data_IF_668426509237
#
_entry.id   IF_668426509237
#
_cell.length_a   1.000
_cell.length_b   1.000
_cell.length_c   1.000
_cell.angle_alpha   90.00
_cell.angle_beta   90.00
_cell.angle_gamma   90.00
#
_symmetry.space_group_name_H-M   'P 1'
#
loop_
_entity.id
_entity.type
_entity.pdbx_description
1 polymer ?
#
# COMPACT_ATOMS: atom_id res chain seq x y z
N UNK A 1 2.06 1.87 27.32
CA UNK A 1 1.72 0.36 26.32
C UNK A 1 2.11 0.78 24.77
N UNK A 2 1.73 2.26 24.36
CA UNK A 2 1.92 2.62 22.92
C UNK A 2 3.43 2.10 22.74
N UNK A 3 4.33 2.75 23.38
CA UNK A 3 6.11 2.86 22.75
C UNK A 3 6.05 1.23 23.12
N UNK A 4 5.83 0.21 24.00
CA UNK A 4 6.27 -1.09 23.93
C UNK A 4 5.98 -1.89 22.94
N UNK A 5 4.52 -1.79 22.25
CA UNK A 5 3.93 -2.20 20.87
C UNK A 5 5.19 -1.79 19.69
N UNK A 6 5.54 -0.58 19.45
CA UNK A 6 5.77 0.22 18.42
C UNK A 6 7.35 -0.95 18.55
N UNK A 7 7.83 -0.57 19.49
CA UNK A 7 9.41 -1.17 19.81
C UNK A 7 9.29 -2.78 19.45
N UNK A 8 8.22 -3.75 19.96
CA UNK A 8 8.18 -4.90 19.35
C UNK A 8 7.21 -5.02 17.96
N UNK A 9 6.73 -4.60 17.55
CA UNK A 9 6.68 -4.05 15.90
C UNK A 9 7.90 -3.87 15.03
N UNK A 10 8.97 -2.68 15.59
CA UNK A 10 10.40 -2.41 14.82
C UNK A 10 11.16 -4.29 15.09
N UNK A 11 11.48 -4.36 16.76
CA UNK A 11 11.89 -6.02 16.59
C UNK A 11 11.67 -6.81 15.63
N UNK A 12 10.14 -7.12 15.44
CA UNK A 12 9.30 -8.18 14.97
C UNK A 12 10.28 -7.73 13.47
N UNK A 13 9.95 -7.04 12.69
CA UNK A 13 10.19 -6.27 11.42
C UNK A 13 12.07 -6.24 10.74
N UNK A 14 12.61 -5.85 12.13
CA UNK A 14 13.97 -6.42 11.85
C UNK A 14 14.61 -7.76 11.94
N UNK A 15 13.77 -8.45 12.98
CA UNK A 15 13.83 -10.37 12.81
C UNK A 15 13.52 -10.74 11.28
N UNK A 16 12.65 -10.25 10.72
CA UNK A 16 12.32 -10.83 9.44
C UNK A 16 13.13 -10.24 8.43
N UNK A 17 13.75 -9.19 8.17
CA UNK A 17 14.35 -8.79 7.00
C UNK A 17 16.13 -9.23 7.60
N UNK A 18 16.26 -9.50 8.50
CA UNK A 18 17.46 -10.00 9.05
C UNK A 18 17.49 -11.62 8.65
N UNK A 19 16.34 -12.16 9.24
CA UNK A 19 16.43 -13.75 8.67
C UNK A 19 16.18 -13.74 7.23
N UNK A 20 15.92 -12.79 6.48
CA UNK A 20 15.80 -13.22 5.04
C UNK A 20 17.11 -13.30 4.04
N UNK A 21 17.54 -14.68 3.58
CA UNK A 21 18.61 -14.96 2.55
C UNK A 21 18.44 -13.73 1.51
N UNK A 22 17.47 -13.50 1.13
CA UNK A 22 17.82 -12.34 -0.05
C UNK A 22 18.73 -11.40 0.26
N UNK A 23 18.42 -10.52 1.56
CA UNK A 23 18.71 -9.63 2.25
C UNK A 23 19.95 -9.72 2.63
N UNK A 24 20.13 -11.15 3.34
CA UNK A 24 21.60 -11.12 4.22
C UNK A 24 21.53 -12.76 3.94
N UNK A 25 22.39 -13.03 2.70
CA UNK A 25 23.18 -14.19 2.18
C UNK A 25 23.56 -14.64 3.52
N UNK A 26 23.84 -16.17 3.58
CA UNK A 26 24.73 -16.97 4.34
C UNK A 26 26.19 -16.89 4.49
N UNK A 27 26.82 -16.69 5.08
CA UNK A 27 28.18 -16.00 5.11
C UNK A 27 28.91 -17.43 6.07
N UNK A 28 30.35 -17.91 5.65
CA UNK A 28 31.36 -18.63 6.36
C UNK A 28 31.53 -18.24 7.39
N UNK A 29 31.30 -18.99 8.58
CA UNK A 29 31.70 -18.56 9.92
C UNK A 29 33.30 -18.52 9.50
N UNK A 30 33.98 -18.53 9.14
CA UNK A 30 35.75 -18.19 9.16
C UNK A 30 35.66 -17.00 8.13
N UNK A 31 34.84 -16.19 7.41
CA UNK A 31 34.76 -15.11 6.28
C UNK A 31 35.12 -13.75 7.61
N UNK A 32 36.07 -13.03 7.15
CA UNK A 32 36.94 -11.92 8.09
C UNK A 32 36.69 -10.57 6.86
N UNK A 33 36.74 -10.84 5.57
CA UNK A 33 36.12 -9.92 4.46
C UNK A 33 35.59 -8.73 5.46
N UNK A 34 36.25 -7.77 4.68
CA UNK A 34 35.26 -6.40 5.03
C UNK A 34 33.90 -6.60 4.41
N UNK A 35 33.37 -7.29 3.33
CA UNK A 35 31.83 -7.58 3.59
C UNK A 35 31.25 -8.27 4.19
N UNK A 36 31.50 -8.68 4.93
CA UNK A 36 31.09 -9.84 6.00
C UNK A 36 31.09 -8.65 7.32
N UNK A 37 31.17 -7.33 7.39
CA UNK A 37 30.76 -6.51 8.25
C UNK A 37 29.55 -6.81 8.52
N UNK A 38 28.98 -6.09 9.73
CA UNK A 38 27.45 -6.35 10.05
C UNK A 38 27.03 -4.76 9.10
N UNK A 39 27.75 -3.73 9.63
CA UNK A 39 27.83 -2.67 9.09
C UNK A 39 27.12 -2.67 7.28
N UNK A 40 28.67 -3.00 6.99
CA UNK A 40 28.37 -3.66 5.34
C UNK A 40 27.07 -4.60 4.93
N UNK A 41 26.66 -5.32 5.42
CA UNK A 41 25.44 -6.26 5.66
C UNK A 41 24.28 -5.33 5.92
N UNK A 42 24.22 -4.35 6.63
CA UNK A 42 22.68 -3.81 7.03
C UNK A 42 22.34 -2.48 5.77
N UNK A 43 24.05 -2.08 5.35
CA UNK A 43 23.66 -1.13 4.47
C UNK A 43 23.21 -1.63 2.82
N UNK A 44 24.25 -2.70 3.20
CA UNK A 44 23.90 -3.73 1.37
C UNK A 44 22.57 -4.14 1.34
N UNK A 45 21.83 -4.76 2.71
CA UNK A 45 20.47 -5.65 2.78
C UNK A 45 19.27 -4.24 2.44
N UNK A 46 19.17 -3.16 3.17
CA UNK A 46 18.64 -1.95 3.75
C UNK A 46 18.56 -1.22 1.55
N UNK A 47 19.73 -1.39 0.97
CA UNK A 47 19.57 -1.01 -0.50
C UNK A 47 18.85 -1.85 -1.02
N UNK A 48 19.07 -2.81 -0.99
CA UNK A 48 18.58 -3.78 -1.77
C UNK A 48 16.65 -4.14 -1.53
N UNK A 49 16.27 -3.98 -0.38
CA UNK A 49 15.41 -4.20 0.51
C UNK A 49 14.45 -2.71 -0.84
N UNK A 50 14.86 -1.59 -0.94
CA UNK A 50 13.94 -0.95 -1.56
C UNK A 50 12.68 -0.65 -1.18
N UNK A 51 11.98 -0.20 0.02
CA UNK A 51 10.95 -0.65 0.71
C UNK A 51 10.13 1.12 -0.51
N UNK A 52 9.19 0.82 -0.68
CA UNK A 52 8.04 2.08 -1.65
C UNK A 52 8.03 3.02 -0.17
N UNK A 53 7.51 4.48 -0.62
CA UNK A 53 7.35 5.57 0.42
C UNK A 53 5.92 4.87 1.41
N UNK A 54 5.88 5.90 2.37
CA UNK A 54 4.80 5.70 2.82
C UNK A 54 3.40 6.45 1.58
N UNK A 55 2.44 6.35 2.16
CA UNK A 55 1.17 6.74 0.82
C UNK A 55 0.77 7.76 2.15
N UNK A 56 1.08 8.92 1.25
CA UNK A 56 0.81 10.02 2.30
C UNK A 56 0.19 11.24 1.76
N UNK A 57 -1.26 10.71 0.98
CA UNK A 57 -2.20 11.74 0.76
C UNK A 57 -2.35 13.34 1.45
N UNK A 58 -2.46 14.70 0.54
CA UNK A 58 -2.61 15.77 0.75
C UNK A 58 -4.04 16.26 0.39
N UNK A 59 -4.82 15.27 0.07
CA UNK A 59 -6.23 15.53 0.05
C UNK A 59 -7.31 15.70 1.19
N UNK A 60 -7.59 17.22 2.07
CA UNK A 60 -8.08 17.03 3.43
C UNK A 60 -9.46 17.50 2.83
N UNK A 61 -9.37 17.99 1.64
CA UNK A 61 -10.93 18.19 1.03
C UNK A 61 -10.95 17.87 -0.63
N UNK A 62 -12.24 17.07 -1.12
CA UNK A 62 -12.28 16.65 -2.18
C UNK A 62 -13.55 17.16 -3.03
N UNK A 63 -13.43 17.82 -3.89
CA UNK A 63 -14.61 19.16 -4.65
C UNK A 63 -14.48 18.08 -5.78
N UNK A 64 -15.36 18.27 -6.65
CA UNK A 64 -15.86 17.65 -7.68
C UNK A 64 -14.95 17.67 -8.92
N UNK A 65 -13.91 17.90 -9.05
CA UNK A 65 -12.70 18.12 -9.96
C UNK A 65 -11.86 16.92 -9.32
N UNK A 66 -11.54 17.14 -8.54
CA UNK A 66 -10.53 16.31 -7.94
C UNK A 66 -11.49 14.71 -7.91
N UNK A 67 -12.14 14.82 -7.55
CA UNK A 67 -13.06 13.31 -7.65
C UNK A 67 -13.09 12.79 -9.00
N UNK A 68 -13.38 14.00 -10.36
CA UNK A 68 -13.40 14.12 -11.84
C UNK A 68 -12.14 13.29 -11.86
N UNK A 69 -11.11 14.23 -11.82
CA UNK A 69 -9.41 13.24 -12.08
C UNK A 69 -9.10 11.73 -11.49
N UNK A 70 -9.91 11.50 -10.35
CA UNK A 70 -9.42 10.28 -9.97
C UNK A 70 -10.11 9.32 -10.24
N UNK A 71 -11.49 9.60 -10.97
CA UNK A 71 -12.47 8.43 -11.22
C UNK A 71 -12.88 8.46 -12.63
N UNK A 72 -12.82 9.46 -13.23
CA UNK A 72 -12.89 9.97 -14.66
C UNK A 72 -14.47 10.26 -14.73
N UNK A 73 -15.05 10.42 -14.17
CA UNK A 73 -16.72 10.89 -13.53
C UNK A 73 -16.83 12.17 -12.57
N UNK A 74 -18.10 12.90 -12.46
CA UNK A 74 -18.50 14.09 -11.77
C UNK A 74 -19.59 12.71 -10.55
N UNK A 75 -18.60 13.33 -9.03
CA UNK A 75 -19.56 12.84 -8.17
C UNK A 75 -21.23 12.81 -8.12
N UNK A 76 -21.80 11.65 -7.47
CA UNK A 76 -23.51 11.82 -7.32
C UNK A 76 -23.58 12.37 -5.87
N UNK A 77 -25.09 12.39 -5.82
CA UNK A 77 -24.69 12.80 -3.92
C UNK A 77 -24.83 11.77 -2.81
N UNK A 78 -24.77 10.56 -3.41
CA UNK A 78 -24.18 9.68 -2.75
C UNK A 78 -22.83 9.66 -1.80
N UNK A 79 -21.90 10.27 -3.36
CA UNK A 79 -20.54 9.77 -3.02
C UNK A 79 -20.01 11.51 -2.32
N UNK A 80 -20.72 12.84 -3.02
CA UNK A 80 -20.91 13.96 -2.12
C UNK A 80 -21.38 12.85 -0.32
N UNK A 81 -21.92 13.12 -0.16
CA UNK A 81 -22.19 12.45 0.91
C UNK A 81 -21.37 12.24 1.76
N UNK A 82 -20.27 10.72 1.19
CA UNK A 82 -19.63 10.43 1.96
C UNK A 82 -18.80 10.96 2.39
N UNK A 83 -17.97 11.85 0.97
CA UNK A 83 -17.05 12.76 1.12
C UNK A 83 -16.69 13.75 2.01
N UNK A 84 -18.26 14.79 2.11
CA UNK A 84 -18.43 14.97 2.98
C UNK A 84 -18.50 15.18 4.77
N UNK A 85 -19.18 13.90 4.89
CA UNK A 85 -18.86 13.07 6.39
C UNK A 85 -17.22 12.70 6.78
N UNK A 86 -16.26 12.61 5.53
CA UNK A 86 -15.26 11.93 5.67
C UNK A 86 -14.44 13.03 6.46
N UNK A 87 -14.85 14.52 5.23
CA UNK A 87 -13.76 15.80 5.77
C UNK A 87 -14.78 16.65 6.84
N UNK A 88 -15.61 16.13 7.51
CA UNK A 88 -16.62 16.78 8.62
C UNK A 88 -16.06 16.21 9.90
N UNK A 89 -15.41 14.91 9.74
CA UNK A 89 -14.78 13.63 10.66
C UNK A 89 -13.68 14.76 11.41
N UNK A 90 -13.79 14.90 13.29
CA UNK A 90 -12.69 15.18 13.85
C UNK A 90 -11.66 13.97 14.48
N UNK A 91 -12.65 12.90 14.45
CA UNK A 91 -11.91 12.00 15.21
C UNK A 91 -11.86 10.55 14.11
N UNK A 92 -10.84 10.16 14.76
CA UNK A 92 -11.03 8.53 14.01
C UNK A 92 -12.43 7.68 14.48
N UNK A 93 -13.10 6.92 13.70
CA UNK A 93 -14.38 6.49 13.86
C UNK A 93 -14.98 5.39 12.75
N UNK A 94 -16.12 4.98 12.83
CA UNK A 94 -16.62 3.67 12.21
C UNK A 94 -17.67 4.88 10.84
N UNK A 95 -17.84 4.85 9.92
CA UNK A 95 -18.62 5.08 8.53
C UNK A 95 -18.85 4.48 8.12
N UNK A 96 -20.29 4.07 8.20
CA UNK A 96 -21.52 3.39 7.24
C UNK A 96 -22.12 4.03 5.89
N UNK A 97 -22.04 3.80 4.82
CA UNK A 97 -22.36 3.56 3.90
C UNK A 97 -23.73 2.91 3.53
N UNK A 98 -24.83 2.90 3.53
CA UNK A 98 -26.05 2.03 2.70
C UNK A 98 -26.59 2.56 2.01
N UNK A 99 -26.68 2.11 0.80
CA UNK A 99 -27.42 2.56 -0.18
C UNK A 99 -26.86 1.37 -1.63
N UNK A 100 -28.25 1.54 -2.36
CA UNK A 100 -28.49 0.51 -3.30
C UNK A 100 -27.24 0.62 -4.06
N UNK A 101 -27.43 -1.19 -4.88
CA UNK A 101 -26.47 -1.41 -6.07
C UNK A 101 -26.30 -0.88 -7.59
N UNK A 102 -24.90 0.03 -7.62
CA UNK A 102 -24.27 -0.01 -8.65
C UNK A 102 -24.43 1.88 -8.46
N UNK A 103 -24.48 1.73 -6.94
CA UNK A 103 -24.76 3.37 -7.14
C UNK A 103 -23.19 4.13 -6.58
N UNK A 104 -22.24 3.45 -7.22
CA UNK A 104 -20.99 3.81 -7.09
C UNK A 104 -19.98 4.19 -5.52
N UNK A 105 -20.54 2.83 -4.51
CA UNK A 105 -20.01 2.71 -3.41
C UNK A 105 -18.59 2.48 -2.83
N UNK A 106 -17.73 2.17 -3.94
CA UNK A 106 -16.73 1.37 -4.21
C UNK A 106 -15.78 2.93 -3.94
N UNK A 107 -15.76 3.94 -5.09
CA UNK A 107 -15.70 5.54 -5.46
C UNK A 107 -15.90 6.32 -4.11
N UNK A 108 -17.32 6.04 -3.62
CA UNK A 108 -17.31 6.79 -2.00
C UNK A 108 -16.71 6.37 -0.92
N UNK A 109 -15.92 5.03 -1.02
CA UNK A 109 -15.42 5.00 0.03
C UNK A 109 -13.72 5.29 -0.28
N UNK A 110 -13.56 4.55 -1.43
CA UNK A 110 -11.75 5.43 -1.75
C UNK A 110 -11.52 6.83 -1.92
N UNK A 111 -12.64 7.42 -2.16
CA UNK A 111 -12.28 9.29 -2.10
C UNK A 111 -12.79 9.11 -0.45
N UNK A 112 -13.31 8.69 0.53
CA UNK A 112 -13.43 8.98 1.91
C UNK A 112 -12.67 9.12 2.23
N UNK A 113 -11.75 7.50 2.02
CA UNK A 113 -10.20 6.88 2.64
C UNK A 113 -9.40 7.88 2.44
N UNK A 114 -8.96 8.51 0.93
CA UNK A 114 -8.00 9.56 1.09
C UNK A 114 -7.89 10.61 2.14
N UNK A 115 -9.56 11.19 2.18
CA UNK A 115 -9.75 12.42 2.86
C UNK A 115 -9.32 12.41 3.88
N UNK A 116 -10.04 10.46 4.80
CA UNK A 116 -9.26 10.27 6.12
C UNK A 116 -7.73 10.43 5.96
N UNK A 117 -7.06 9.82 5.76
CA UNK A 117 -5.84 9.35 5.47
C UNK A 117 -5.26 10.55 6.03
N UNK A 118 -5.16 11.45 5.13
CA UNK A 118 -5.05 12.90 5.05
C UNK A 118 -4.76 13.27 6.30
N UNK A 119 -6.22 13.62 6.68
CA UNK A 119 -6.55 14.17 7.94
C UNK A 119 -5.80 12.73 9.39
N UNK A 120 -5.90 12.09 8.96
CA UNK A 120 -5.48 11.21 10.31
C UNK A 120 -3.49 11.29 10.43
N UNK A 121 -2.76 11.23 9.10
CA UNK A 121 -1.93 11.43 9.22
C UNK A 121 -1.48 9.59 8.79
N UNK A 122 -2.63 9.01 8.46
CA UNK A 122 -2.10 7.31 8.08
C UNK A 122 -1.58 6.71 6.75
N UNK A 123 -1.14 5.86 6.60
CA UNK A 123 0.01 5.78 6.11
C UNK A 123 -0.50 4.27 4.79
N UNK A 124 -1.79 4.21 4.61
CA UNK A 124 -2.14 3.01 3.81
C UNK A 124 -3.67 2.47 4.31
N UNK A 125 -3.98 1.90 3.31
CA UNK A 125 -5.42 1.39 3.22
C UNK A 125 -5.50 0.05 2.90
N UNK A 126 -6.93 -0.45 3.58
CA UNK A 126 -6.88 -2.17 3.76
C UNK A 126 -8.15 -2.16 2.96
N UNK A 127 -8.43 -2.68 2.07
CA UNK A 127 -9.62 -2.98 1.54
C UNK A 127 -10.26 -4.30 1.56
N UNK A 128 -11.03 -4.55 2.49
CA UNK A 128 -11.95 -6.00 2.95
C UNK A 128 -12.75 -6.57 1.87
N UNK A 129 -12.54 -7.34 1.43
CA UNK A 129 -14.19 -8.21 0.18
C UNK A 129 -14.21 -9.42 1.18
N UNK A 130 -15.49 -9.83 1.10
CA UNK A 130 -16.20 -11.03 1.48
C UNK A 130 -15.54 -12.96 0.81
N UNK A 131 -15.09 -12.35 -0.90
CA UNK A 131 -14.97 -13.64 -1.39
C UNK A 131 -13.40 -12.96 -2.46
N UNK A 132 -12.45 -14.08 -2.79
CA UNK A 132 -12.26 -13.90 -3.64
C UNK A 132 -12.30 -13.37 -5.13
N UNK A 133 -13.60 -13.82 -5.33
CA UNK A 133 -14.28 -13.45 -6.54
C UNK A 133 -14.22 -12.19 -6.80
N UNK A 134 -14.88 -11.30 -5.71
CA UNK A 134 -14.94 -9.91 -5.47
C UNK A 134 -14.08 -9.19 -5.52
N UNK A 135 -13.05 -9.59 -5.27
CA UNK A 135 -11.46 -9.07 -4.60
C UNK A 135 -10.97 -9.13 -6.19
N UNK A 136 -11.46 -9.84 -6.89
CA UNK A 136 -10.30 -9.59 -8.28
C UNK A 136 -11.22 -9.39 -9.09
N UNK A 137 -12.63 -9.14 -8.94
CA UNK A 137 -13.09 -7.94 -10.13
C UNK A 137 -12.97 -6.98 -9.48
N UNK A 138 -12.72 -6.19 -8.30
CA UNK A 138 -12.80 -4.88 -7.69
C UNK A 138 -11.30 -4.62 -8.11
N UNK A 139 -9.93 -5.42 -7.83
CA UNK A 139 -8.75 -5.11 -8.20
C UNK A 139 -8.27 -3.97 -9.15
N UNK A 140 -9.05 -4.16 -10.41
CA UNK A 140 -8.55 -3.45 -11.56
C UNK A 140 -8.60 -1.78 -11.29
N UNK A 141 -10.10 -1.30 -10.64
CA UNK A 141 -10.37 -0.53 -10.21
C UNK A 141 -9.64 0.39 -8.79
N UNK A 142 -9.34 -0.81 -8.01
CA UNK A 142 -8.13 -0.21 -7.01
C UNK A 142 -6.94 0.36 -7.72
N UNK A 143 -6.20 -0.88 -8.45
CA UNK A 143 -5.17 -0.76 -8.94
C UNK A 143 -4.99 0.83 -9.86
N UNK A 144 -6.51 1.16 -10.58
CA UNK A 144 -6.85 2.44 -11.23
C UNK A 144 -6.35 3.90 -10.29
N UNK A 145 -7.42 3.68 -9.09
CA UNK A 145 -7.24 4.37 -8.23
C UNK A 145 -5.90 4.76 -7.68
N UNK A 146 -5.02 3.27 -7.25
CA UNK A 146 -3.68 3.40 -6.40
C UNK A 146 -2.83 4.06 -7.57
N UNK A 147 -2.56 4.19 -8.93
CA UNK A 147 -1.86 4.41 -9.73
C UNK A 147 -1.96 5.97 -9.88
N UNK A 148 -3.26 6.53 -9.68
CA UNK A 148 -3.24 7.90 -9.64
C UNK A 148 -2.80 8.86 -8.41
N UNK A 149 -2.43 7.84 -7.58
CA UNK A 149 -1.65 7.91 -6.21
C UNK A 149 -0.36 8.24 -6.00
N UNK A 150 0.03 7.35 -7.62
CA UNK A 150 1.52 7.08 -7.33
C UNK A 150 2.37 7.79 -8.36
N UNK A 151 1.68 8.92 -9.23
CA UNK A 151 2.25 9.74 -9.87
C UNK A 151 3.82 10.13 -9.74
N UNK A 152 4.11 10.93 -8.24
CA UNK A 152 5.49 10.87 -8.21
C UNK A 152 6.11 10.29 -7.23
N UNK A 153 5.79 9.17 -7.14
CA UNK A 153 6.40 8.15 -5.42
C UNK A 153 5.91 6.92 -5.72
N UNK A 154 7.03 6.00 -5.12
CA UNK A 154 6.76 4.62 -5.61
C UNK A 154 5.67 4.02 -5.13
N UNK A 155 4.32 3.60 -4.76
CA UNK A 155 3.88 2.67 -3.82
C UNK A 155 3.54 1.24 -4.19
N UNK A 156 3.44 0.39 -2.80
CA UNK A 156 2.71 -0.71 -3.17
C UNK A 156 1.39 -1.00 -2.91
N UNK A 157 0.68 -2.39 -3.81
CA UNK A 157 -0.15 -2.98 -3.73
C UNK A 157 -0.19 -4.38 -3.53
N UNK A 158 -0.96 -4.86 -2.71
CA UNK A 158 -1.18 -5.91 -1.95
C UNK A 158 -2.42 -6.56 -2.02
N UNK A 159 -2.87 -8.07 -3.31
CA UNK A 159 -4.20 -8.85 -3.42
C UNK A 159 -3.89 -9.56 -2.13
N UNK A 160 -3.96 -9.64 -1.26
CA UNK A 160 -4.11 -10.64 0.13
C UNK A 160 -5.04 -11.94 -0.04
N UNK A 161 -4.87 -12.51 -1.01
CA UNK A 161 -5.46 -14.03 -0.93
C UNK A 161 -5.27 -15.25 -1.75
N UNK A 162 -5.36 -16.75 -1.50
CA UNK A 162 -5.21 -17.63 -1.65
C UNK A 162 -4.88 -18.10 -3.22
N UNK A 163 -5.08 -17.26 -4.33
CA UNK A 163 -5.58 -17.29 -5.39
C UNK A 163 -5.02 -16.13 -6.20
N UNK A 164 -4.34 -14.99 -5.29
CA UNK A 164 -3.74 -13.87 -5.93
C UNK A 164 -2.85 -14.03 -6.81
N UNK A 165 -2.17 -14.97 -6.99
CA UNK A 165 -0.85 -15.78 -8.17
C UNK A 165 -1.44 -16.20 -9.58
N UNK A 166 -3.30 -16.05 -9.23
CA UNK A 166 -3.54 -16.03 -10.77
C UNK A 166 -3.85 -14.99 -11.30
N UNK A 167 -3.63 -14.17 -10.69
CA UNK A 167 -4.75 -12.43 -11.15
C UNK A 167 -3.39 -11.99 -12.46
N UNK A 168 -3.49 -11.98 -13.47
CA UNK A 168 -2.63 -11.63 -14.10
C UNK A 168 -2.29 -9.95 -14.63
N UNK A 169 -3.34 -9.00 -14.18
CA UNK A 169 -3.07 -7.78 -13.22
C UNK A 169 -2.35 -8.10 -12.21
N UNK A 170 -1.93 -8.50 -11.41
CA UNK A 170 -1.25 -8.72 -10.17
C UNK A 170 -0.27 -9.22 -10.60
N UNK A 171 -0.11 -10.00 -10.84
CA UNK A 171 1.17 -10.75 -11.86
C UNK A 171 1.72 -9.62 -12.47
N UNK A 172 1.57 -8.61 -13.17
CA UNK A 172 1.92 -7.61 -14.19
C UNK A 172 2.87 -6.63 -13.13
N UNK A 173 2.34 -6.75 -12.14
CA UNK A 173 2.93 -5.35 -11.16
C UNK A 173 4.29 -5.85 -10.53
N UNK A 174 4.58 -7.68 -10.48
CA UNK A 174 5.85 -8.03 -10.33
C UNK A 174 6.94 -7.80 -11.38
N UNK A 175 6.46 -7.48 -12.32
CA UNK A 175 7.52 -7.89 -13.02
C UNK A 175 8.21 -6.24 -14.15
N UNK A 176 6.76 -5.50 -13.25
CA UNK A 176 7.34 -3.85 -13.42
C UNK A 176 8.82 -3.57 -12.19
N UNK A 177 8.43 -4.38 -10.97
CA UNK A 177 9.66 -4.41 -9.84
C UNK A 177 11.01 -4.17 -10.85
N UNK A 178 11.00 -5.32 -11.48
CA UNK A 178 12.51 -5.51 -12.13
C UNK A 178 13.30 -4.53 -12.71
N UNK A 179 12.62 -3.30 -13.24
CA UNK A 179 12.46 -2.60 -14.33
C UNK A 179 13.10 -1.23 -13.48
N UNK A 180 12.12 -1.02 -12.20
CA UNK A 180 12.44 0.25 -11.45
C UNK A 180 13.45 -0.11 -10.64
N UNK A 181 13.43 -1.11 -10.55
CA UNK A 181 15.15 -1.32 -9.52
C UNK A 181 16.53 -0.50 -10.30
N UNK A 182 16.52 -0.11 -11.43
CA UNK A 182 17.56 0.50 -12.13
C UNK A 182 17.71 2.24 -12.36
N UNK A 183 16.09 2.21 -11.65
CA UNK A 183 15.61 3.95 -11.57
C UNK A 183 16.24 4.44 -10.20
N UNK A 184 16.96 5.69 -10.61
CA UNK A 184 17.24 6.77 -9.57
C UNK A 184 16.58 7.44 -8.99
N UNK A 185 14.92 7.41 -9.15
CA UNK A 185 14.06 8.26 -8.82
C UNK A 185 12.69 7.22 -9.37
N UNK A 186 12.28 6.21 -8.66
CA UNK A 186 11.00 5.34 -9.14
C UNK A 186 9.85 6.14 -8.61
N UNK A 187 9.01 5.94 -9.60
CA UNK A 187 7.37 6.21 -9.36
C UNK A 187 6.61 4.78 -9.79
N UNK A 188 5.60 4.93 -9.20
CA UNK A 188 4.13 4.03 -9.70
C UNK A 188 3.91 2.98 -8.90
N UNK A 189 2.99 1.83 -9.33
CA UNK A 189 2.33 1.23 -8.35
C UNK A 189 3.41 0.02 -8.62
N UNK A 190 3.11 -0.93 -7.27
CA UNK A 190 4.32 -1.94 -7.36
C UNK A 190 3.31 -3.51 -6.89
N UNK A 191 3.83 -4.52 -6.68
CA UNK A 191 3.43 -5.66 -6.48
C UNK A 191 5.03 -6.17 -5.52
N UNK A 192 5.55 -5.48 -4.91
CA UNK A 192 6.61 -5.32 -3.94
C UNK A 192 7.20 -7.01 -2.90
N UNK A 193 8.05 -7.20 -3.53
CA UNK A 193 8.29 -8.98 -3.12
C UNK A 193 8.12 -8.77 -1.25
N UNK A 194 8.93 -7.95 -0.56
CA UNK A 194 9.03 -8.01 0.46
C UNK A 194 7.56 -7.96 1.08
N UNK A 195 6.60 -7.38 0.82
CA UNK A 195 5.02 -7.73 1.47
C UNK A 195 4.35 -8.90 0.68
N UNK A 196 4.75 -10.31 -0.17
CA UNK A 196 4.32 -11.41 -0.09
C UNK A 196 4.06 -12.34 0.59
N UNK A 197 5.12 -12.40 2.08
CA UNK A 197 4.97 -12.92 3.41
C UNK A 197 3.68 -12.87 3.78
N UNK A 198 3.07 -13.78 4.07
CA UNK A 198 1.97 -13.49 5.05
C UNK A 198 1.75 -12.56 6.11
N UNK A 199 2.59 -12.22 6.97
CA UNK A 199 2.53 -11.17 7.95
C UNK A 199 3.08 -9.46 7.41
N UNK A 200 4.04 -9.49 6.43
CA UNK A 200 4.37 -8.04 6.13
C UNK A 200 3.16 -7.81 4.89
N UNK A 201 2.31 -8.70 4.66
CA UNK A 201 1.25 -8.15 3.56
C UNK A 201 0.47 -6.92 4.31
N UNK A 202 0.02 -6.83 5.52
CA UNK A 202 -0.69 -5.62 6.29
C UNK A 202 0.47 -4.42 5.97
N UNK A 203 1.63 -4.36 5.90
CA UNK A 203 2.73 -2.94 5.81
C UNK A 203 2.43 -2.71 4.09
N UNK A 204 1.59 -3.38 3.22
CA UNK A 204 1.45 -2.62 2.09
C UNK A 204 0.41 -1.01 2.24
N UNK A 205 0.59 -0.16 1.32
CA UNK A 205 0.11 0.93 1.36
C UNK A 205 -1.13 0.55 0.77
N UNK A 206 -1.75 -0.31 -0.02
CA UNK A 206 -2.79 -0.73 -1.01
C UNK A 206 -3.03 -2.20 -0.77
#
# INVERSE_FOLDING_TARGET
MGAQMLLTGLLIMSDWIASNTNYFPLIDIDDNGADSSVEYRAQKAWETLHLPDLWTPSCFFMDDAQFQSRFGFLPNEVQKTMIKAAEDAVQPGIMILEAQMGVGKTEAALAAAEVLTAKTGSAGLFFGLPTQATANGIFPRLEQWAMEQSEDTLHSIRLAHGMAELNEQYQALFHGTSHLAEDMNPSGLVAHQWFEGRKQALLSDF
#
